data_IF_601672695921
#
_entry.id   IF_601672695921
#
_cell.length_a   1.000
_cell.length_b   1.000
_cell.length_c   1.000
_cell.angle_alpha   90.00
_cell.angle_beta   90.00
_cell.angle_gamma   90.00
#
_symmetry.space_group_name_H-M   'P 1'
#
loop_
_entity.id
_entity.type
_entity.pdbx_description
1 polymer ?
#
# COMPACT_ATOMS: atom_id res chain seq x y z
N UNK A 1 31.42 -18.06 -12.09
CA UNK A 1 30.39 -17.19 -11.77
C UNK A 1 28.97 -17.71 -12.05
N UNK A 2 28.20 -18.65 -11.41
CA UNK A 2 26.82 -18.87 -11.57
C UNK A 2 25.86 -17.70 -12.31
N UNK A 3 25.57 -18.15 -13.54
CA UNK A 3 24.45 -16.89 -13.74
C UNK A 3 22.85 -17.61 -13.61
N UNK A 4 22.57 -16.81 -12.98
CA UNK A 4 21.17 -16.79 -12.26
C UNK A 4 20.82 -16.47 -13.59
N UNK A 5 19.48 -17.15 -13.99
CA UNK A 5 18.32 -16.83 -15.65
C UNK A 5 18.26 -15.76 -15.39
N UNK A 6 18.35 -14.96 -16.55
CA UNK A 6 17.80 -13.06 -16.42
C UNK A 6 16.60 -13.64 -16.00
N UNK A 7 15.45 -14.05 -16.03
CA UNK A 7 14.54 -14.06 -15.85
C UNK A 7 14.29 -14.28 -14.02
N UNK A 8 15.18 -14.69 -13.34
CA UNK A 8 14.87 -14.59 -11.78
C UNK A 8 15.45 -13.00 -11.50
N UNK A 9 16.45 -12.57 -12.16
CA UNK A 9 16.81 -11.36 -11.68
C UNK A 9 15.97 -10.67 -11.92
N UNK A 10 15.47 -10.69 -13.17
CA UNK A 10 14.33 -9.46 -13.39
C UNK A 10 12.65 -9.69 -12.92
N UNK A 11 12.83 -11.14 -11.99
CA UNK A 11 11.26 -11.37 -11.09
C UNK A 11 11.70 -10.66 -9.93
N UNK A 12 13.31 -10.79 -9.52
CA UNK A 12 13.66 -10.19 -8.34
C UNK A 12 13.45 -8.73 -7.79
N UNK A 13 13.94 -7.93 -9.48
CA UNK A 13 13.80 -6.36 -9.19
C UNK A 13 12.20 -6.04 -9.52
N UNK A 14 11.04 -7.15 -10.00
CA UNK A 14 9.97 -6.52 -10.54
C UNK A 14 9.28 -6.56 -9.12
N UNK A 15 9.52 -7.51 -8.05
CA UNK A 15 9.34 -8.11 -7.05
C UNK A 15 9.55 -6.89 -5.57
N UNK A 16 10.38 -7.00 -5.55
CA UNK A 16 11.43 -5.96 -4.63
C UNK A 16 10.99 -4.54 -4.62
N UNK A 17 11.08 -3.94 -5.95
CA UNK A 17 11.42 -2.65 -6.19
C UNK A 17 9.26 -2.25 -6.45
N UNK A 18 8.39 -3.35 -6.94
CA UNK A 18 7.25 -3.07 -6.90
C UNK A 18 6.45 -2.87 -5.30
N UNK A 19 6.94 -3.95 -4.35
CA UNK A 19 6.79 -4.02 -3.25
C UNK A 19 7.17 -2.53 -2.67
N UNK A 20 8.40 -1.96 -2.39
CA UNK A 20 9.36 -0.60 -1.73
C UNK A 20 8.37 0.36 -2.59
N UNK A 21 7.89 0.56 -3.83
CA UNK A 21 7.25 1.47 -4.90
C UNK A 21 6.09 1.74 -3.99
N UNK A 22 5.15 0.54 -4.04
CA UNK A 22 4.04 0.75 -3.29
C UNK A 22 3.84 0.86 -2.01
N UNK A 23 4.82 0.43 -1.47
CA UNK A 23 4.77 1.27 0.28
C UNK A 23 5.04 2.72 0.10
N UNK A 24 5.89 3.10 -0.62
CA UNK A 24 6.18 4.93 -1.03
C UNK A 24 5.07 5.13 -1.18
N UNK A 25 4.11 4.92 -2.10
CA UNK A 25 3.10 5.53 -2.88
C UNK A 25 1.95 5.30 -1.52
N UNK A 26 1.87 4.17 -0.79
CA UNK A 26 0.62 4.42 0.28
C UNK A 26 1.50 5.23 1.01
N UNK A 27 2.11 5.29 1.96
CA UNK A 27 2.58 5.72 2.87
C UNK A 27 2.59 7.31 2.81
N UNK A 28 3.21 7.60 1.13
CA UNK A 28 3.52 9.01 0.82
C UNK A 28 1.94 9.94 1.13
N UNK A 29 0.30 9.05 0.82
CA UNK A 29 -0.92 9.78 1.25
C UNK A 29 -0.83 10.02 2.33
N UNK A 30 -0.20 9.39 3.56
CA UNK A 30 -0.47 9.40 4.65
C UNK A 30 0.34 10.52 5.33
N UNK A 31 1.59 10.43 4.79
CA UNK A 31 2.89 10.95 5.65
C UNK A 31 2.33 12.35 4.99
N UNK A 32 1.96 13.27 3.92
CA UNK A 32 2.05 14.34 2.82
C UNK A 32 0.87 14.69 2.70
N UNK A 33 -0.09 14.02 2.31
CA UNK A 33 -1.47 14.73 1.59
C UNK A 33 -2.13 14.92 2.77
N UNK A 34 -2.47 13.81 3.71
CA UNK A 34 -3.41 14.44 5.20
C UNK A 34 -2.65 15.21 5.59
N UNK A 35 -1.72 15.74 6.03
CA UNK A 35 -1.22 16.97 7.09
C UNK A 35 -1.43 18.46 6.34
N UNK A 36 -1.29 18.25 4.38
CA UNK A 36 -1.97 19.27 4.04
C UNK A 36 -3.34 19.90 3.67
N UNK A 37 -4.03 18.51 4.31
CA UNK A 37 -5.72 18.65 4.31
C UNK A 37 -6.13 19.62 5.64
N UNK A 38 -4.76 19.04 6.37
CA UNK A 38 -5.23 19.82 7.75
C UNK A 38 -4.96 21.42 8.12
N UNK A 39 -3.78 21.47 7.26
CA UNK A 39 -2.97 23.03 7.13
C UNK A 39 -3.73 23.65 6.43
N UNK A 40 -4.75 23.11 5.58
CA UNK A 40 -5.23 24.00 4.54
C UNK A 40 -6.55 24.59 5.01
N UNK A 41 -7.20 23.75 6.07
CA UNK A 41 -7.99 24.46 6.68
C UNK A 41 -8.00 25.10 8.02
N UNK A 42 -6.80 24.87 8.74
CA UNK A 42 -6.48 25.65 9.63
C UNK A 42 -6.10 27.41 9.47
N UNK A 43 -5.69 27.26 7.94
CA UNK A 43 -4.98 28.84 7.52
C UNK A 43 -6.28 29.72 6.89
N UNK A 44 -7.49 28.70 6.97
CA UNK A 44 -8.39 29.76 6.41
C UNK A 44 -9.66 30.38 7.63
N UNK A 45 -9.37 30.78 8.86
CA UNK A 45 -10.23 30.87 9.86
C UNK A 45 -10.83 31.79 9.86
N UNK A 46 -12.24 31.41 9.84
CA UNK A 46 -13.36 32.45 10.31
C UNK A 46 -14.17 33.49 9.42
N UNK A 47 -13.71 33.50 8.07
CA UNK A 47 -14.31 34.25 6.99
C UNK A 47 -14.39 33.69 5.69
N UNK A 48 -13.29 32.64 5.05
CA UNK A 48 -13.07 31.53 4.33
C UNK A 48 -12.54 30.43 4.33
N UNK A 49 -13.38 29.52 5.06
CA UNK A 49 -12.78 27.85 5.94
C UNK A 49 -13.16 27.45 4.25
N UNK A 50 -12.31 26.78 4.18
CA UNK A 50 -12.63 25.52 3.17
C UNK A 50 -13.70 24.30 3.35
N UNK A 51 -14.93 24.41 2.83
CA UNK A 51 -15.73 23.71 2.99
C UNK A 51 -15.49 21.91 3.07
N UNK A 52 -15.83 21.38 3.95
CA UNK A 52 -15.30 20.00 4.50
C UNK A 52 -15.91 18.96 3.20
N UNK A 53 -16.80 19.12 2.14
CA UNK A 53 -17.24 18.39 1.26
C UNK A 53 -15.95 18.51 -0.07
N UNK A 54 -15.44 19.65 0.30
CA UNK A 54 -14.27 20.13 -0.90
C UNK A 54 -13.06 19.22 -0.10
N UNK A 55 -12.56 19.35 0.96
CA UNK A 55 -11.88 18.65 1.24
C UNK A 55 -11.92 16.90 1.21
N UNK A 56 -12.65 16.66 1.56
CA UNK A 56 -13.15 15.27 1.28
C UNK A 56 -13.24 14.77 0.20
N UNK A 57 -13.61 15.60 -1.16
CA UNK A 57 -13.51 14.70 -2.79
C UNK A 57 -12.15 15.21 -2.96
N UNK A 58 -11.17 16.09 -2.34
CA UNK A 58 -9.83 15.99 -2.94
C UNK A 58 -9.51 15.07 -2.28
N UNK A 59 -9.48 13.99 -0.87
CA UNK A 59 -9.50 13.24 -0.45
C UNK A 59 -9.95 12.23 -1.36
N UNK A 60 -11.52 12.38 -1.72
CA UNK A 60 -11.72 10.93 -2.89
C UNK A 60 -11.04 10.75 -4.14
N UNK A 61 -10.61 11.63 -4.39
CA UNK A 61 -10.02 11.79 -5.78
C UNK A 61 -8.61 10.73 -5.89
N UNK A 62 -7.63 11.17 -5.06
CA UNK A 62 -6.57 10.66 -4.53
C UNK A 62 -6.82 9.34 -4.49
N UNK A 63 -7.93 8.79 -3.44
CA UNK A 63 -8.12 7.44 -3.15
C UNK A 63 -8.57 6.83 -4.33
N UNK A 64 -9.34 7.17 -5.35
CA UNK A 64 -9.82 6.77 -6.31
C UNK A 64 -8.27 6.49 -7.31
N UNK A 65 -7.93 7.03 -7.47
CA UNK A 65 -6.58 6.53 -8.35
C UNK A 65 -5.57 5.89 -7.36
N UNK A 66 -5.69 5.82 -6.33
CA UNK A 66 -4.90 4.80 -5.65
C UNK A 66 -5.52 3.21 -5.63
N UNK A 67 -7.10 3.57 -5.35
CA UNK A 67 -7.38 2.34 -5.66
C UNK A 67 -7.48 1.68 -7.55
N UNK A 68 -7.52 2.37 -8.27
CA UNK A 68 -6.94 2.21 -9.64
C UNK A 68 -6.03 1.54 -9.69
N UNK A 69 -4.87 2.14 -9.04
CA UNK A 69 -3.34 2.29 -9.08
C UNK A 69 -2.95 0.95 -8.34
N UNK A 70 -3.06 0.66 -7.19
CA UNK A 70 -2.31 0.15 -5.93
C UNK A 70 -2.53 -1.37 -6.59
N UNK A 71 -3.86 -2.37 -6.17
CA UNK A 71 -3.92 -3.91 -6.53
C UNK A 71 -3.33 -4.23 -8.21
N UNK A 72 -3.39 -3.35 -8.88
CA UNK A 72 -2.49 -4.05 -9.88
C UNK A 72 -1.57 -4.15 -10.09
N UNK A 73 -1.18 -3.13 -9.36
CA UNK A 73 0.84 -3.56 -8.70
C UNK A 73 1.07 -4.31 -7.81
N UNK A 74 0.35 -4.36 -6.75
CA UNK A 74 0.48 -5.79 -5.72
C UNK A 74 0.08 -6.90 -6.70
N UNK A 75 -1.25 -6.92 -7.48
CA UNK A 75 -0.81 -8.18 -8.14
C UNK A 75 0.59 -8.63 -8.58
N UNK A 76 0.98 -8.13 -10.01
CA UNK A 76 2.32 -8.22 -10.43
C UNK A 76 3.09 -8.40 -10.01
N UNK A 77 3.12 -7.87 -8.77
CA UNK A 77 4.54 -7.52 -7.46
C UNK A 77 4.63 -9.08 -7.03
N UNK A 78 3.30 -9.55 -6.18
CA UNK A 78 3.12 -11.21 -5.81
C UNK A 78 3.09 -11.97 -6.83
N UNK A 79 2.78 -12.04 -7.96
CA UNK A 79 3.47 -12.95 -9.41
C UNK A 79 4.72 -12.70 -9.46
N UNK A 80 5.26 -11.74 -9.84
CA UNK A 80 6.34 -12.30 -9.20
C UNK A 80 7.34 -12.95 -8.15
N UNK A 81 7.11 -12.65 -6.80
CA UNK A 81 6.99 -13.72 -5.92
C UNK A 81 7.20 -14.89 -6.11
N UNK A 82 5.49 -15.23 -6.32
CA UNK A 82 5.11 -16.37 -6.66
C UNK A 82 5.98 -17.27 -7.80
N UNK A 83 6.32 -16.45 -8.50
CA UNK A 83 7.11 -17.27 -9.68
C UNK A 83 8.54 -17.30 -9.37
N UNK A 84 9.18 -16.51 -8.29
CA UNK A 84 10.32 -16.83 -7.69
C UNK A 84 10.58 -17.97 -6.53
N UNK A 85 9.47 -18.43 -6.01
CA UNK A 85 8.94 -19.03 -4.95
C UNK A 85 9.41 -20.54 -5.60
N UNK A 86 8.11 -20.53 -6.75
CA UNK A 86 8.20 -21.72 -7.59
C UNK A 86 9.39 -22.11 -8.15
N UNK A 87 10.08 -21.12 -8.89
CA UNK A 87 10.69 -21.45 -9.69
C UNK A 87 12.54 -22.16 -8.82
N UNK A 88 12.67 -21.55 -7.03
CA UNK A 88 13.65 -21.90 -6.31
C UNK A 88 13.43 -23.14 -5.90
N UNK A 89 11.99 -24.02 -5.98
CA UNK A 89 11.55 -24.35 -5.26
C UNK A 89 11.44 -26.12 -6.73
N UNK A 90 11.12 -25.80 -7.63
CA UNK A 90 11.61 -26.35 -8.85
C UNK A 90 12.97 -27.07 -9.55
N UNK A 91 14.32 -26.38 -8.71
CA UNK A 91 15.30 -26.35 -9.28
C UNK A 91 16.37 -27.27 -8.28
N UNK A 92 16.94 -28.48 -8.71
CA UNK A 92 17.21 -29.39 -8.13
C UNK A 92 18.26 -29.07 -7.09
N UNK A 93 18.90 -30.24 -6.11
CA UNK A 93 19.89 -30.12 -4.98
C UNK A 93 21.24 -29.02 -5.03
N UNK A 94 21.73 -28.42 -6.23
CA UNK A 94 22.17 -27.52 -6.56
C UNK A 94 22.23 -26.46 -6.37
N UNK A 95 20.99 -25.55 -6.54
CA UNK A 95 20.62 -24.13 -5.81
C UNK A 95 20.31 -23.93 -4.72
N UNK A 96 19.61 -25.97 -4.01
CA UNK A 96 19.33 -25.73 -2.73
C UNK A 96 20.56 -25.62 -1.40
N UNK A 97 21.68 -25.61 -2.52
CA UNK A 97 23.18 -25.53 -1.53
C UNK A 97 23.36 -23.78 -1.66
N UNK A 98 22.63 -23.08 -2.78
CA UNK A 98 23.02 -21.75 -2.57
C UNK A 98 22.35 -21.13 -2.18
N UNK A 99 21.06 -21.30 -1.82
CA UNK A 99 19.39 -20.68 -1.45
C UNK A 99 19.05 -21.22 -0.25
N UNK A 100 19.09 -20.90 1.20
CA UNK A 100 19.06 -21.74 1.99
C UNK A 100 17.31 -22.53 1.97
N UNK A 101 17.11 -23.76 2.98
CA UNK A 101 16.06 -24.73 2.35
C UNK A 101 14.46 -23.37 2.63
N UNK A 102 14.86 -22.42 2.72
CA UNK A 102 13.09 -21.61 3.09
C UNK A 102 13.17 -20.58 2.09
N UNK A 103 14.35 -20.67 1.16
CA UNK A 103 14.37 -19.33 0.57
C UNK A 103 12.79 -18.95 -0.40
N UNK A 104 12.52 -20.33 -1.28
CA UNK A 104 11.51 -20.18 -1.87
C UNK A 104 9.87 -20.07 -0.89
N UNK A 105 9.77 -20.57 0.39
CA UNK A 105 8.93 -19.82 1.18
C UNK A 105 9.17 -18.10 1.29
N UNK A 106 10.22 -17.97 1.43
CA UNK A 106 10.06 -16.50 2.24
C UNK A 106 9.64 -15.31 0.86
N UNK A 107 10.28 -16.26 -0.38
CA UNK A 107 9.38 -15.29 -1.39
C UNK A 107 7.77 -15.52 -1.29
N UNK A 108 7.46 -16.53 -1.16
CA UNK A 108 6.19 -16.47 -1.51
C UNK A 108 5.11 -15.83 0.02
N UNK A 109 5.77 -15.93 1.17
CA UNK A 109 5.81 -15.16 1.83
C UNK A 109 5.53 -13.15 1.25
N UNK A 110 6.59 -12.93 1.01
CA UNK A 110 6.93 -11.80 0.64
C UNK A 110 5.89 -11.18 -0.39
N UNK A 111 5.43 -11.85 -1.03
CA UNK A 111 3.94 -11.66 -2.01
C UNK A 111 2.61 -11.59 -1.14
N UNK A 112 2.55 -12.59 -0.24
CA UNK A 112 1.79 -12.65 0.53
C UNK A 112 1.48 -11.29 1.57
N UNK A 113 2.60 -10.95 1.76
CA UNK A 113 2.68 -9.98 2.71
C UNK A 113 2.30 -8.13 2.05
N UNK A 114 2.69 -8.12 0.24
CA UNK A 114 2.32 -7.29 -0.04
C UNK A 114 0.98 -7.31 -0.77
N UNK A 115 0.21 -8.44 -0.36
CA UNK A 115 -1.33 -8.72 -1.19
C UNK A 115 -1.92 -8.12 0.51
N UNK A 116 -1.72 -8.03 1.19
CA UNK A 116 -2.23 -7.99 2.87
C UNK A 116 -2.77 -6.52 2.66
N UNK A 117 -2.37 -5.27 1.94
CA UNK A 117 -3.33 -4.08 1.40
C UNK A 117 -4.85 -4.22 1.35
N UNK A 118 -5.44 -5.47 1.00
CA UNK A 118 -6.60 -5.58 0.45
C UNK A 118 -7.39 -6.47 1.67
N UNK A 119 -7.24 -7.05 2.82
CA UNK A 119 -7.98 -7.30 3.46
C UNK A 119 -7.69 -6.25 4.73
N UNK A 120 -6.62 -5.63 4.37
CA UNK A 120 -6.11 -4.64 5.61
C UNK A 120 -7.70 -3.48 5.40
N UNK A 121 -7.69 -3.19 3.93
CA UNK A 121 -8.12 -2.23 3.55
C UNK A 121 -9.73 -2.67 3.72
N UNK A 122 -10.27 -3.64 3.64
CA UNK A 122 -11.90 -4.24 3.90
C UNK A 122 -12.15 -3.83 5.00
N UNK A 123 -11.01 -4.67 6.24
CA UNK A 123 -11.37 -4.63 7.74
C UNK A 123 -11.55 -3.53 8.22
N UNK A 124 -10.76 -2.37 7.91
CA UNK A 124 -9.81 -1.22 8.71
C UNK A 124 -10.70 -0.33 8.52
N UNK A 125 -10.49 0.24 7.21
CA UNK A 125 -10.40 1.37 6.04
C UNK A 125 -11.93 1.69 5.56
N UNK A 126 -13.14 0.55 5.39
CA UNK A 126 -13.92 1.02 4.46
C UNK A 126 -15.07 1.08 5.31
N UNK A 127 -15.20 1.49 6.53
CA UNK A 127 -16.38 2.59 7.66
C UNK A 127 -15.98 3.59 7.15
N UNK A 128 -14.54 4.11 7.01
CA UNK A 128 -13.85 5.25 7.19
C UNK A 128 -13.76 6.03 5.44
N UNK A 129 -14.04 5.31 4.68
CA UNK A 129 -13.72 5.69 3.27
C UNK A 129 -15.16 5.66 3.04
N UNK A 130 -16.16 5.14 3.22
CA UNK A 130 -17.74 5.03 3.13
C UNK A 130 -18.34 6.49 3.50
N UNK A 131 -17.66 7.13 4.62
CA UNK A 131 -18.34 7.85 5.38
C UNK A 131 -17.23 9.07 4.84
N UNK A 132 -16.25 9.21 4.31
CA UNK A 132 -15.77 10.07 3.59
C UNK A 132 -16.29 10.22 2.20
N UNK A 133 -16.40 9.36 1.81
CA UNK A 133 -17.06 9.54 0.15
C UNK A 133 -18.42 10.00 -0.07
N UNK A 134 -19.12 9.82 0.90
CA UNK A 134 -20.64 10.19 1.44
C UNK A 134 -20.48 11.91 1.34
N UNK A 135 -19.87 12.43 2.29
CA UNK A 135 -19.37 14.21 2.70
C UNK A 135 -18.97 14.35 1.14
N UNK A 136 -17.89 13.68 0.47
CA UNK A 136 -17.26 14.26 -0.39
C UNK A 136 -18.48 14.16 -1.51
N UNK A 137 -19.53 13.67 -1.59
CA UNK A 137 -20.92 13.42 -2.19
C UNK A 137 -21.83 14.75 -2.09
N UNK A 138 -21.83 14.52 -0.84
CA UNK A 138 -23.26 15.71 0.03
C UNK A 138 -24.20 14.90 -0.07
N UNK A 139 -24.22 13.40 0.39
CA UNK A 139 -25.13 12.40 0.52
C UNK A 139 -25.35 12.28 2.06
N UNK A 140 -24.72 12.97 2.91
CA UNK A 140 -24.72 12.39 4.03
C UNK A 140 -25.82 13.20 4.68
N UNK A 141 -26.57 14.79 4.00
CA UNK A 141 -27.55 15.22 4.62
C UNK A 141 -28.01 15.95 5.87
N UNK A 142 -26.86 15.84 6.75
CA UNK A 142 -26.58 16.38 7.93
C UNK A 142 -25.17 16.80 7.45
N UNK A 143 -24.76 18.17 8.28
CA UNK A 143 -23.11 18.42 8.61
C UNK A 143 -22.65 17.93 9.86
N UNK A 144 -21.45 17.77 9.06
CA UNK A 144 -20.56 16.65 9.98
C UNK A 144 -19.91 17.73 10.39
N UNK A 145 -19.83 17.50 11.57
CA UNK A 145 -18.85 18.19 12.63
C UNK A 145 -17.33 18.44 12.60
N UNK A 146 -16.48 19.75 12.65
CA UNK A 146 -15.35 19.79 12.23
C UNK A 146 -14.18 18.45 13.28
N UNK A 147 -15.11 18.38 14.05
CA UNK A 147 -14.05 17.08 15.43
C UNK A 147 -14.41 15.64 14.64
N UNK A 148 -15.65 15.25 13.95
CA UNK A 148 -16.31 13.71 13.36
C UNK A 148 -15.03 13.93 12.24
N UNK A 149 -15.42 15.07 11.26
CA UNK A 149 -14.41 15.17 10.16
C UNK A 149 -12.80 14.46 10.19
N UNK A 150 -12.04 15.69 10.99
CA UNK A 150 -10.77 15.63 11.49
C UNK A 150 -10.48 14.26 12.17
N UNK A 151 -11.53 13.30 13.13
CA UNK A 151 -11.50 12.14 13.14
C UNK A 151 -11.51 10.97 12.14
N UNK A 152 -12.39 11.66 11.12
CA UNK A 152 -12.33 10.36 10.54
C UNK A 152 -11.21 10.51 9.28
N UNK A 153 -10.37 11.80 8.81
CA UNK A 153 -8.76 12.00 8.22
C UNK A 153 -8.26 11.44 8.90
N UNK A 154 -7.56 11.59 10.43
CA UNK A 154 -7.09 11.14 11.18
C UNK A 154 -6.83 9.60 11.14
N UNK A 155 -7.94 8.82 11.48
CA UNK A 155 -7.94 7.32 11.59
C UNK A 155 -7.53 7.09 10.17
N UNK A 156 -8.41 7.95 9.12
CA UNK A 156 -7.49 7.39 7.84
C UNK A 156 -6.20 7.46 7.72
N UNK A 157 -5.42 8.48 7.90
CA UNK A 157 -4.22 8.70 7.80
C UNK A 157 -3.44 7.56 8.53
N UNK A 158 -3.73 7.15 9.82
CA UNK A 158 -2.79 6.07 10.69
C UNK A 158 -3.25 4.42 10.11
N UNK A 159 -4.85 4.53 9.84
CA UNK A 159 -4.90 2.89 8.98
C UNK A 159 -4.24 3.10 7.74
N UNK A 160 -4.01 4.16 6.87
CA UNK A 160 -3.12 4.10 5.67
C UNK A 160 -1.78 3.84 5.51
N UNK A 161 -1.14 4.59 7.01
CA UNK A 161 0.35 4.46 7.17
C UNK A 161 0.49 2.86 7.10
N UNK A 162 -0.39 2.09 8.36
CA UNK A 162 0.18 1.07 8.38
C UNK A 162 -0.39 -0.22 7.42
N UNK A 163 -1.79 0.23 6.59
CA UNK A 163 -1.43 -0.34 5.08
C UNK A 163 -0.06 -0.34 4.19
N UNK A 164 0.74 0.64 4.16
CA UNK A 164 2.08 0.38 3.83
C UNK A 164 3.04 0.08 3.91
N UNK A 165 2.92 -0.47 5.43
CA UNK A 165 3.71 -1.59 6.27
C UNK A 165 3.88 -3.14 5.16
N UNK A 166 2.46 -3.27 5.20
CA UNK A 166 2.81 -4.55 4.16
C UNK A 166 3.58 -4.83 3.21
N UNK A 167 3.30 -3.99 2.03
CA UNK A 167 4.42 -3.87 0.84
C UNK A 167 6.12 -3.72 1.48
N UNK A 168 6.11 -3.15 2.73
CA UNK A 168 7.56 -2.94 2.97
C UNK A 168 7.82 -3.80 3.60
N UNK A 169 7.19 -4.68 4.22
CA UNK A 169 7.59 -5.87 4.81
C UNK A 169 7.83 -7.00 4.18
N UNK A 170 7.06 -7.43 2.64
CA UNK A 170 7.29 -7.50 1.83
C UNK A 170 8.14 -7.67 0.85
N UNK A 171 8.83 -6.38 0.32
CA UNK A 171 9.85 -5.46 0.13
C UNK A 171 11.19 -6.16 0.47
N UNK A 172 11.05 -5.88 1.60
CA UNK A 172 12.46 -5.82 2.66
C UNK A 172 12.71 -7.71 3.02
N UNK A 173 11.65 -8.37 3.29
CA UNK A 173 11.61 -9.79 2.96
C UNK A 173 12.58 -10.45 2.04
N UNK A 174 11.65 -10.03 0.87
CA UNK A 174 12.20 -10.11 -0.91
C UNK A 174 13.40 -9.58 -1.05
N UNK A 175 13.80 -8.83 -0.62
CA UNK A 175 15.38 -8.33 -0.36
C UNK A 175 16.50 -9.45 0.19
N UNK A 176 16.00 -9.50 1.30
CA UNK A 176 16.92 -9.89 2.22
C UNK A 176 17.02 -11.36 2.16
N UNK A 177 15.92 -12.81 1.36
CA UNK A 177 15.99 -13.75 0.45
C UNK A 177 16.74 -13.54 -1.00
N UNK A 178 17.11 -12.21 -1.51
CA UNK A 178 17.70 -11.96 -2.38
C UNK A 178 18.96 -11.81 -2.28
N UNK A 179 19.60 -11.78 -0.76
CA UNK A 179 20.76 -11.84 -0.48
C UNK A 179 21.47 -12.68 -0.01
N UNK A 180 21.10 -13.38 0.63
CA UNK A 180 21.28 -14.88 1.27
C UNK A 180 21.59 -15.90 0.01
#
# INVERSE_FOLDING_TARGET
MTEYPTALRVAQAVGISGSIWLSGNICGLSAIAIPVFFRSRREHGEKDDIPQTKLARQWQYFYDHGKAQNPPIAAVTACAYAYLGWAVASRSELFSRFAGANTGLFYRLAGFLTLGIMPWTLGFMMPTNYKLTEIAQGLDGKEVSDEEFDGLLSYWQVTNAIRGLFPLAGGVLGLLTALL
#
